data_IF_800344317410
#
_entry.id   IF_800344317410
#
_cell.length_a   1.000
_cell.length_b   1.000
_cell.length_c   1.000
_cell.angle_alpha   90.00
_cell.angle_beta   90.00
_cell.angle_gamma   90.00
#
_symmetry.space_group_name_H-M   'P 1'
#
loop_
_entity.id
_entity.type
_entity.pdbx_description
1 polymer ?
#
# COMPACT_ATOMS: atom_id res chain seq x y z
N UNK A 1 40.49 12.20 -5.71
CA UNK A 1 38.99 11.47 -5.10
C UNK A 1 39.56 10.91 -4.30
N UNK A 2 39.15 11.58 -2.92
CA UNK A 2 39.93 10.31 -1.57
C UNK A 2 38.86 8.98 -1.78
N UNK A 3 39.68 7.89 -1.55
CA UNK A 3 39.13 6.67 -0.97
C UNK A 3 37.78 6.73 -0.30
N UNK A 4 37.62 7.74 0.82
CA UNK A 4 36.27 7.60 1.73
C UNK A 4 35.11 8.23 1.01
N UNK A 5 35.79 9.51 0.24
CA UNK A 5 34.77 10.42 -0.36
C UNK A 5 34.42 9.93 -1.34
N UNK A 6 35.05 8.83 -2.69
CA UNK A 6 33.97 8.03 -3.08
C UNK A 6 32.78 6.98 -2.55
N UNK A 7 33.06 6.30 -1.80
CA UNK A 7 32.72 5.52 -0.75
C UNK A 7 31.48 6.34 -0.70
N UNK A 8 31.39 7.58 0.16
CA UNK A 8 30.18 8.57 0.79
C UNK A 8 29.71 8.16 -0.74
N UNK A 9 29.92 8.88 -1.51
CA UNK A 9 29.02 9.21 -2.96
C UNK A 9 28.13 7.82 -3.18
N UNK A 10 28.68 6.78 -3.39
CA UNK A 10 28.78 5.66 -3.66
C UNK A 10 27.01 4.83 -2.79
N UNK A 11 27.21 5.06 -1.38
CA UNK A 11 26.38 5.34 -0.72
C UNK A 11 25.01 6.18 -0.50
N UNK A 12 25.76 7.38 -0.91
CA UNK A 12 24.03 8.33 -0.77
C UNK A 12 23.24 8.00 -2.32
N UNK A 13 24.33 7.64 -3.23
CA UNK A 13 23.35 7.10 -4.56
C UNK A 13 22.74 5.94 -4.39
N UNK A 14 23.25 5.07 -3.27
CA UNK A 14 22.01 4.19 -3.48
C UNK A 14 21.09 3.94 -2.47
N UNK A 15 21.14 5.27 -1.84
CA UNK A 15 20.01 5.77 -0.47
C UNK A 15 19.16 5.93 -1.11
N UNK A 16 19.32 7.17 -2.30
CA UNK A 16 18.30 7.64 -3.23
C UNK A 16 17.60 6.67 -3.75
N UNK A 17 18.28 5.71 -4.67
CA UNK A 17 17.62 5.00 -5.76
C UNK A 17 16.56 3.39 -4.76
N UNK A 18 17.11 3.33 -3.07
CA UNK A 18 15.92 2.84 -2.24
C UNK A 18 15.09 3.94 -1.79
N UNK A 19 14.89 5.44 -1.69
CA UNK A 19 14.36 6.14 -1.14
C UNK A 19 13.16 6.85 -2.48
N UNK A 20 13.82 6.10 -3.87
CA UNK A 20 12.90 6.19 -4.86
C UNK A 20 12.02 5.17 -5.35
N UNK A 21 12.64 3.62 -5.04
CA UNK A 21 12.21 2.11 -5.06
C UNK A 21 11.53 2.21 -6.27
N UNK A 22 12.66 2.59 -7.71
CA UNK A 22 12.36 2.52 -9.40
C UNK A 22 11.11 0.99 -9.63
N UNK A 23 11.46 -0.19 -8.12
CA UNK A 23 10.52 -1.11 -8.50
C UNK A 23 9.44 -1.06 -8.18
N UNK A 24 9.17 -0.70 -7.97
CA UNK A 24 7.36 -0.62 -6.97
C UNK A 24 7.24 0.47 -8.22
N UNK A 25 5.71 -0.11 -8.63
CA UNK A 25 5.60 0.45 -9.61
C UNK A 25 3.63 0.45 -8.99
N UNK A 26 2.81 1.39 -9.37
CA UNK A 26 1.76 1.91 -9.00
C UNK A 26 0.81 0.98 -8.72
N UNK A 27 0.82 -0.15 -10.04
CA UNK A 27 -0.26 -0.98 -10.18
C UNK A 27 0.49 -2.45 -9.20
N UNK A 28 1.71 -1.97 -9.01
CA UNK A 28 1.68 -3.64 -8.11
C UNK A 28 1.58 -3.32 -6.69
N UNK A 29 1.36 -1.64 -6.23
CA UNK A 29 1.18 -1.41 -4.99
C UNK A 29 -0.49 -1.32 -5.32
N UNK A 30 -1.10 -1.37 -5.45
CA UNK A 30 -2.53 -1.41 -5.70
C UNK A 30 -2.98 -3.01 -5.72
N UNK A 31 -2.43 -3.40 -6.57
CA UNK A 31 -2.75 -5.21 -6.42
C UNK A 31 -2.47 -5.44 -5.48
N UNK A 32 -0.73 -5.72 -4.73
CA UNK A 32 -0.94 -6.03 -3.32
C UNK A 32 -1.40 -5.77 -2.55
N UNK A 33 -1.76 -4.51 -1.75
CA UNK A 33 -2.49 -3.84 -1.13
C UNK A 33 -4.17 -4.32 -1.37
N UNK A 34 -5.02 -5.05 -1.96
CA UNK A 34 -5.84 -5.46 -2.55
C UNK A 34 -6.11 -6.99 -2.25
N UNK A 35 -4.67 -7.58 -2.86
CA UNK A 35 -4.96 -9.23 -2.53
C UNK A 35 -4.29 -9.12 -0.76
N UNK A 36 -3.51 -8.37 -0.11
CA UNK A 36 -3.23 -8.51 0.80
C UNK A 36 -4.66 -8.19 2.04
N UNK A 37 -5.63 -7.06 1.94
CA UNK A 37 -6.60 -7.25 2.45
C UNK A 37 -7.96 -8.26 2.14
N UNK A 38 -7.79 -8.36 1.27
CA UNK A 38 -8.68 -9.75 0.91
C UNK A 38 -8.39 -11.02 2.02
N UNK A 39 -7.20 -11.08 1.94
CA UNK A 39 -6.17 -12.47 2.76
C UNK A 39 -6.53 -12.21 4.13
N UNK A 40 -6.61 -10.83 4.86
CA UNK A 40 -6.89 -10.91 6.01
C UNK A 40 -8.21 -10.83 6.01
N UNK A 41 -9.42 -10.72 5.43
CA UNK A 41 -10.88 -10.61 5.80
C UNK A 41 -11.27 -11.75 5.13
N UNK A 42 -10.99 -12.81 4.52
CA UNK A 42 -11.37 -14.51 3.94
C UNK A 42 -11.73 -15.33 4.33
N UNK A 43 -11.70 -14.98 6.02
CA UNK A 43 -11.96 -16.04 7.07
C UNK A 43 -12.20 -15.38 8.27
N UNK A 44 -13.19 -14.27 8.13
CA UNK A 44 -13.86 -13.48 9.27
C UNK A 44 -15.37 -13.33 8.71
N UNK A 45 -15.85 -13.76 9.27
CA UNK A 45 -17.12 -13.99 9.86
C UNK A 45 -18.41 -13.07 9.47
N UNK A 46 -18.09 -11.64 9.95
CA UNK A 46 -18.17 -10.65 9.63
C UNK A 46 -17.15 -9.54 9.40
N UNK A 47 -16.58 -10.05 8.18
CA UNK A 47 -15.13 -9.61 7.28
C UNK A 47 -15.50 -8.09 6.31
N UNK A 48 -14.44 -7.51 6.32
CA UNK A 48 -14.82 -6.28 5.31
C UNK A 48 -14.34 -6.48 4.19
N UNK A 49 -15.22 -6.08 2.75
CA UNK A 49 -14.87 -6.37 1.44
C UNK A 49 -14.36 -5.13 0.66
N UNK A 50 -13.79 -5.42 -0.72
CA UNK A 50 -13.54 -4.34 -1.69
C UNK A 50 -14.18 -4.56 -2.55
N UNK A 51 -15.29 -5.00 -2.36
CA UNK A 51 -16.11 -5.30 -3.77
C UNK A 51 -17.52 -4.74 -3.41
N UNK A 52 -17.56 -3.65 -2.90
CA UNK A 52 -18.57 -2.85 -2.17
C UNK A 52 -18.92 -1.88 -3.53
N UNK A 53 -20.39 -1.40 -3.90
CA UNK A 53 -20.52 -0.23 -4.52
C UNK A 53 -19.68 0.99 -4.51
N UNK A 54 -19.13 1.27 -5.47
CA UNK A 54 -17.70 2.61 -5.09
C UNK A 54 -16.86 2.34 -3.95
N UNK A 55 -16.41 1.24 -4.22
CA UNK A 55 -15.07 0.73 -2.96
C UNK A 55 -13.98 -0.35 -4.18
N UNK A 56 -12.94 -0.43 -3.55
CA UNK A 56 -11.31 -0.41 -4.24
C UNK A 56 -10.85 1.16 -3.87
N UNK A 57 -9.70 0.57 -4.28
CA UNK A 57 -8.37 1.08 -4.77
C UNK A 57 -9.00 2.72 -5.37
N UNK A 58 -8.86 3.54 -4.61
CA UNK A 58 -9.33 4.83 -4.71
C UNK A 58 -7.86 5.91 -5.33
N UNK A 59 -6.69 6.21 -4.49
CA UNK A 59 -6.16 6.88 -4.87
C UNK A 59 -4.54 5.77 -4.75
N UNK A 60 -3.58 6.41 -5.50
CA UNK A 60 -2.34 5.74 -5.32
C UNK A 60 -1.33 6.50 -5.99
N UNK A 61 -0.45 7.08 -4.72
CA UNK A 61 0.58 7.78 -5.05
C UNK A 61 2.16 7.48 -4.13
N UNK A 62 3.34 7.57 -5.19
CA UNK A 62 4.54 7.72 -4.62
C UNK A 62 4.99 7.96 -3.26
N UNK A 63 5.29 7.84 -2.43
CA UNK A 63 6.04 8.19 -1.33
C UNK A 63 7.95 8.09 -1.11
N UNK A 64 7.97 8.64 -0.16
CA UNK A 64 9.61 8.36 0.00
C UNK A 64 9.49 6.59 0.46
N UNK A 65 10.66 5.68 -0.17
CA UNK A 65 10.76 4.57 0.40
C UNK A 65 9.42 3.58 -0.09
N UNK A 66 8.43 4.27 -0.95
CA UNK A 66 7.35 3.07 -1.40
C UNK A 66 5.74 3.82 -1.99
N UNK A 67 5.12 3.45 -1.62
CA UNK A 67 3.41 4.37 -2.00
C UNK A 67 2.69 4.29 -0.93
N UNK A 68 1.76 5.19 -1.35
CA UNK A 68 0.58 5.55 0.01
C UNK A 68 -0.83 5.15 -1.54
N UNK A 69 -1.42 3.75 -0.75
CA UNK A 69 -2.60 3.90 -1.21
C UNK A 69 -3.69 3.97 -0.09
N UNK A 70 -4.69 4.57 -0.91
CA UNK A 70 -5.95 5.11 -0.25
C UNK A 70 -7.10 3.95 -1.09
N UNK A 71 -7.84 3.29 0.15
CA UNK A 71 -8.56 2.34 0.14
C UNK A 71 -10.05 3.00 0.50
N UNK A 72 -11.27 2.41 -0.36
CA UNK A 72 -12.81 2.45 0.44
C UNK A 72 -13.14 0.94 0.39
N UNK A 73 -13.14 0.67 2.18
CA UNK A 73 -13.97 -0.78 2.03
C UNK A 73 -15.56 -1.11 2.78
N UNK A 74 -16.38 -1.85 2.73
CA UNK A 74 -17.66 -1.90 3.44
C UNK A 74 -16.95 -3.15 4.04
N UNK A 75 -17.93 -3.20 5.44
CA UNK A 75 -17.55 -4.52 6.65
C UNK A 75 -19.01 -4.92 6.88
N UNK A 76 -19.42 -6.23 7.40
CA UNK A 76 -20.47 -6.96 7.35
C UNK A 76 -21.67 -7.30 6.12
N UNK A 77 -22.48 -6.92 6.14
CA UNK A 77 -24.16 -6.77 5.31
C UNK A 77 -24.06 -5.74 4.70
N UNK A 78 -23.70 -5.75 3.67
CA UNK A 78 -23.36 -4.53 2.55
C UNK A 78 -24.92 -4.10 2.10
N UNK A 79 -24.89 -3.22 2.24
CA UNK A 79 -26.53 -2.50 2.10
C UNK A 79 -26.37 -1.68 1.27
N UNK A 80 -26.85 -1.06 -0.52
CA UNK A 80 -26.99 -0.25 -1.08
C UNK A 80 -26.26 1.18 -0.53
N UNK A 81 -27.03 1.70 0.87
CA UNK A 81 -26.67 2.92 1.55
C UNK A 81 -25.50 3.03 2.97
N UNK A 82 -25.02 1.66 2.89
CA UNK A 82 -23.65 0.98 3.90
C UNK A 82 -22.50 1.78 3.68
N UNK A 83 -22.42 3.52 4.68
CA UNK A 83 -21.57 4.18 4.81
C UNK A 83 -20.01 3.19 4.15
N UNK A 84 -19.08 3.86 3.57
CA UNK A 84 -17.48 2.87 3.21
C UNK A 84 -16.83 3.29 4.05
N UNK A 85 -15.72 2.87 4.30
CA UNK A 85 -14.97 3.21 5.08
C UNK A 85 -13.62 3.88 4.50
N UNK A 86 -12.91 4.43 4.86
CA UNK A 86 -11.20 4.72 3.91
C UNK A 86 -10.51 4.57 4.66
N UNK A 87 -8.90 4.19 4.17
CA UNK A 87 -8.35 3.77 4.88
C UNK A 87 -6.64 4.36 4.04
N UNK A 88 -5.52 4.71 4.43
CA UNK A 88 -4.78 4.79 3.91
C UNK A 88 -3.47 3.91 4.26
N UNK A 89 -2.95 2.78 3.30
CA UNK A 89 -2.16 1.12 3.58
C UNK A 89 -1.03 2.24 2.86
N UNK A 90 0.14 2.06 3.26
CA UNK A 90 1.69 1.67 3.05
C UNK A 90 1.88 0.84 2.27
N UNK A 91 2.54 0.85 1.19
CA UNK A 91 3.55 0.06 0.75
C UNK A 91 4.72 0.07 0.51
N UNK A 92 5.94 -0.22 1.00
CA UNK A 92 7.32 -0.19 1.35
C UNK A 92 8.24 -0.78 0.09
N UNK A 93 9.31 -0.03 0.05
CA UNK A 93 10.00 -0.02 -1.14
C UNK A 93 10.20 -2.18 -1.29
N UNK A 94 10.44 -2.73 0.01
CA UNK A 94 10.39 -4.33 0.01
C UNK A 94 8.69 -4.61 -0.05
N UNK A 95 8.17 -4.57 -0.81
CA UNK A 95 6.79 -4.66 -1.15
C UNK A 95 6.07 -5.30 0.24
N UNK A 96 5.94 -5.21 1.14
CA UNK A 96 5.47 -5.18 2.57
C UNK A 96 4.32 -4.19 2.74
N UNK A 97 3.29 -4.57 2.98
CA UNK A 97 1.98 -3.95 3.21
C UNK A 97 1.90 -3.42 4.94
N UNK A 98 1.30 -2.23 4.74
CA UNK A 98 0.87 -1.18 6.36
C UNK A 98 -0.03 -1.14 6.08
N UNK A 99 -0.46 -0.85 7.79
CA UNK A 99 -1.29 -0.08 7.51
C UNK A 99 -3.01 -0.53 7.44
N UNK A 100 -3.04 -1.74 7.16
CA UNK A 100 -4.19 -2.54 6.71
C UNK A 100 -5.57 -2.68 7.74
N UNK A 101 -6.81 -1.78 7.97
CA UNK A 101 -7.75 -2.03 8.79
C UNK A 101 -7.82 -3.36 9.50
N UNK A 102 -7.57 -3.09 10.79
CA UNK A 102 -7.35 -4.34 11.70
C UNK A 102 -8.94 -4.35 12.73
N UNK A 103 -9.67 -5.43 13.21
CA UNK A 103 -10.42 -5.28 13.87
C UNK A 103 -9.99 -5.04 15.15
#
# INVERSE_FOLDING_TARGET
MNKKTSIIIYFAILLIIFMWSPWITKNHAEKIVSEKFIAEWQNVSDGCGLNCYGCGVKNSHRTLFGYSVEIEYACGMVLPDSPNKTSYVFVSFLSTVHGLPKI
#
